data_IF_535816970495
#
_entry.id   IF_535816970495
#
_cell.length_a   1.000
_cell.length_b   1.000
_cell.length_c   1.000
_cell.angle_alpha   90.00
_cell.angle_beta   90.00
_cell.angle_gamma   90.00
#
_symmetry.space_group_name_H-M   'P 1'
#
loop_
_entity.id
_entity.type
_entity.pdbx_description
1 polymer ?
#
# COMPACT_ATOMS: atom_id res chain seq x y z
N UNK A 1 -18.30 27.29 -8.21
CA UNK A 1 -18.37 27.42 -7.02
C UNK A 1 -16.90 26.40 -6.54
N UNK A 2 -16.13 26.97 -5.89
CA UNK A 2 -15.07 26.29 -5.36
C UNK A 2 -14.93 24.97 -4.41
N UNK A 3 -14.67 23.82 -4.70
CA UNK A 3 -15.08 23.15 -3.73
C UNK A 3 -14.09 22.29 -2.46
N UNK A 4 -14.66 22.97 -1.58
CA UNK A 4 -13.96 22.61 -0.10
C UNK A 4 -13.82 21.37 -0.29
N UNK A 5 -12.15 20.73 0.18
CA UNK A 5 -12.42 19.35 0.65
C UNK A 5 -12.03 19.32 2.78
N UNK A 6 -12.77 18.26 2.83
CA UNK A 6 -12.89 18.35 4.93
C UNK A 6 -11.92 17.31 5.04
N UNK A 7 -11.73 17.50 6.38
CA UNK A 7 -10.99 16.34 6.89
C UNK A 7 -11.31 16.37 7.87
N UNK A 8 -11.51 15.16 9.15
CA UNK A 8 -11.95 14.67 10.42
C UNK A 8 -10.84 14.13 10.98
N UNK A 9 -10.33 14.05 12.12
CA UNK A 9 -9.26 13.06 12.80
C UNK A 9 -10.32 13.17 14.22
N UNK A 10 -10.52 12.06 14.38
CA UNK A 10 -11.08 10.65 15.86
C UNK A 10 -10.05 10.13 16.09
N UNK A 11 -10.29 9.74 17.39
CA UNK A 11 -9.82 8.33 18.70
C UNK A 11 -10.86 7.67 18.41
N UNK A 12 -10.06 6.30 18.04
CA UNK A 12 -11.10 5.33 18.12
C UNK A 12 -10.73 4.44 19.05
N UNK A 13 -11.83 3.99 19.65
CA UNK A 13 -12.31 2.64 20.40
C UNK A 13 -12.27 1.61 20.35
N UNK A 14 -11.26 0.62 19.80
CA UNK A 14 -12.07 -0.71 19.19
C UNK A 14 -12.04 -1.83 20.49
N UNK A 15 -13.05 -2.57 19.92
CA UNK A 15 -13.35 -3.80 21.04
C UNK A 15 -12.07 -4.65 20.28
N UNK A 16 -12.59 -5.92 20.83
CA UNK A 16 -11.24 -6.91 21.06
C UNK A 16 -11.63 -7.37 19.45
N UNK A 17 -12.22 -7.62 18.58
CA UNK A 17 -12.22 -8.46 17.62
C UNK A 17 -12.28 -7.29 16.56
N UNK A 18 -12.06 -6.21 16.49
CA UNK A 18 -12.04 -4.61 16.11
C UNK A 18 -10.34 -4.21 15.97
N UNK A 19 -10.55 -4.89 17.25
CA UNK A 19 -8.55 -5.05 17.40
C UNK A 19 -7.52 -5.60 16.53
N UNK A 20 -8.20 -7.13 16.53
CA UNK A 20 -7.91 -7.94 16.49
C UNK A 20 -7.86 -7.79 14.53
N UNK A 21 -8.98 -7.36 14.08
CA UNK A 21 -8.56 -7.00 12.71
C UNK A 21 -8.09 -6.18 11.96
N UNK A 22 -8.11 -5.16 12.72
CA UNK A 22 -6.54 -4.18 12.82
C UNK A 22 -6.02 -4.46 12.25
N UNK A 23 -5.24 -5.15 13.69
CA UNK A 23 -3.67 -5.75 13.53
C UNK A 23 -3.80 -6.58 12.50
N UNK A 24 -4.75 -7.79 12.01
CA UNK A 24 -4.28 -8.56 10.82
C UNK A 24 -4.04 -7.63 9.29
N UNK A 25 -5.11 -6.02 9.77
CA UNK A 25 -4.88 -5.78 8.54
C UNK A 25 -3.48 -4.37 8.25
N UNK A 26 -3.11 -4.55 9.70
CA UNK A 26 -1.31 -3.87 9.42
C UNK A 26 -0.76 -4.72 8.83
N UNK A 27 -0.58 -6.43 9.90
CA UNK A 27 0.25 -7.20 9.40
C UNK A 27 -0.10 -7.47 7.58
N UNK A 28 -1.05 -7.60 7.05
CA UNK A 28 -0.97 -7.91 5.34
C UNK A 28 -0.90 -6.61 4.60
N UNK A 29 -1.37 -5.53 4.99
CA UNK A 29 -0.58 -4.30 4.06
C UNK A 29 0.89 -4.52 4.47
N UNK A 30 1.60 -4.54 5.56
CA UNK A 30 2.56 -4.56 5.64
C UNK A 30 3.32 -5.54 4.99
N UNK A 31 3.00 -6.58 4.87
CA UNK A 31 3.59 -8.24 4.17
C UNK A 31 3.36 -7.86 2.80
N UNK A 32 2.51 -7.07 2.04
CA UNK A 32 1.88 -6.90 0.59
C UNK A 32 2.88 -5.98 -0.09
N UNK A 33 3.47 -4.57 0.79
CA UNK A 33 4.14 -3.27 0.44
C UNK A 33 5.58 -4.44 0.30
N UNK A 34 6.32 -4.93 1.35
CA UNK A 34 7.62 -5.73 1.28
C UNK A 34 7.64 -6.22 -0.09
N UNK A 35 6.75 -7.34 -0.07
CA UNK A 35 6.77 -8.23 -1.22
C UNK A 35 6.64 -7.87 -2.21
N UNK A 36 5.87 -6.85 -2.41
CA UNK A 36 6.13 -5.79 -3.40
C UNK A 36 7.11 -4.70 -3.75
N UNK A 37 7.65 -4.31 -2.73
CA UNK A 37 9.35 -3.70 -2.91
C UNK A 37 10.04 -4.57 -3.03
N UNK A 38 9.93 -5.87 -2.69
CA UNK A 38 11.60 -6.65 -3.14
C UNK A 38 11.01 -7.15 -4.92
N UNK A 39 9.94 -7.21 -5.55
CA UNK A 39 10.19 -7.88 -6.81
C UNK A 39 10.99 -6.19 -7.63
N UNK A 40 9.84 -5.28 -7.31
CA UNK A 40 10.37 -4.15 -7.96
C UNK A 40 11.88 -3.60 -7.20
N UNK A 41 12.82 -3.71 -6.41
CA UNK A 41 14.04 -3.79 -6.56
C UNK A 41 14.93 -4.56 -7.57
N UNK A 42 14.27 -5.95 -7.78
CA UNK A 42 15.17 -6.85 -8.64
C UNK A 42 15.28 -6.26 -9.47
N UNK A 43 13.77 -5.88 -9.96
CA UNK A 43 13.38 -5.26 -11.80
C UNK A 43 14.71 -3.94 -11.58
N UNK A 44 14.61 -3.20 -10.66
CA UNK A 44 15.05 -1.69 -10.68
C UNK A 44 16.57 -2.01 -10.93
N UNK A 45 17.12 -2.98 -9.82
CA UNK A 45 18.78 -3.18 -10.43
C UNK A 45 19.26 -4.00 -11.98
N UNK A 46 18.10 -4.84 -12.23
CA UNK A 46 18.10 -5.42 -13.38
C UNK A 46 18.09 -4.50 -15.13
N UNK A 47 17.34 -3.15 -14.83
CA UNK A 47 17.06 -2.77 -15.86
C UNK A 47 17.54 -0.87 -15.02
N UNK A 48 18.44 -0.55 -14.37
CA UNK A 48 18.39 0.76 -13.93
C UNK A 48 18.89 1.95 -14.80
N UNK A 49 20.47 1.00 -15.72
CA UNK A 49 20.70 1.41 -16.76
C UNK A 49 20.16 1.69 -18.13
N UNK A 50 18.57 0.87 -18.25
CA UNK A 50 18.20 1.18 -19.27
C UNK A 50 16.73 2.19 -19.14
N UNK A 51 16.61 3.39 -18.91
CA UNK A 51 15.43 3.68 -18.48
C UNK A 51 14.05 3.61 -19.35
N UNK A 52 14.14 3.32 -20.63
CA UNK A 52 12.81 2.79 -21.21
C UNK A 52 12.33 1.61 -20.68
N UNK A 53 13.19 0.57 -20.65
CA UNK A 53 12.73 -0.96 -20.31
C UNK A 53 12.66 -0.81 -19.40
N UNK A 54 13.08 -0.31 -18.08
CA UNK A 54 12.85 -0.34 -16.91
C UNK A 54 10.54 0.62 -16.29
N UNK A 55 10.97 1.75 -17.38
CA UNK A 55 9.72 2.26 -17.64
C UNK A 55 8.55 1.37 -18.32
N UNK A 56 8.48 0.57 -19.04
CA UNK A 56 7.82 -0.99 -19.34
C UNK A 56 7.27 -1.62 -18.16
N UNK A 57 8.26 -2.16 -17.31
CA UNK A 57 7.94 -2.80 -16.86
C UNK A 57 6.88 -1.99 -15.42
N UNK A 58 5.47 -3.38 -15.45
CA UNK A 58 4.35 -3.10 -14.46
C UNK A 58 4.69 -3.18 -13.54
N UNK A 59 3.80 -2.72 -12.43
CA UNK A 59 3.85 -3.17 -10.82
C UNK A 59 2.73 -3.96 -10.67
N UNK A 60 3.43 -4.90 -9.95
CA UNK A 60 3.09 -5.96 -9.43
C UNK A 60 1.50 -5.75 -8.94
N UNK A 61 0.18 -6.29 -8.74
CA UNK A 61 -0.75 -6.17 -7.95
C UNK A 61 -0.92 -7.24 -6.68
N UNK A 62 -1.55 -6.61 -5.66
CA UNK A 62 -1.85 -7.40 -4.63
C UNK A 62 -2.45 -8.29 -5.10
N UNK A 63 -3.50 -8.66 -6.29
CA UNK A 63 -3.85 -9.87 -6.35
C UNK A 63 -3.04 -11.17 -6.93
N UNK A 64 -1.92 -11.09 -7.45
CA UNK A 64 -0.90 -11.92 -7.69
C UNK A 64 -0.68 -12.83 -6.49
N UNK A 65 -0.45 -11.99 -5.16
CA UNK A 65 -0.17 -12.43 -3.66
C UNK A 65 -1.46 -13.57 -3.26
N UNK A 66 -2.61 -13.43 -3.26
CA UNK A 66 -3.09 -13.99 -2.65
C UNK A 66 -4.00 -15.64 -3.05
N UNK A 67 -3.69 -15.56 -3.85
CA UNK A 67 -3.72 -17.47 -4.60
C UNK A 67 -2.50 -18.34 -3.24
N UNK A 68 -1.15 -17.45 -3.16
CA UNK A 68 -0.10 -18.45 -2.53
C UNK A 68 -0.70 -17.68 -0.97
N UNK A 69 -0.90 -16.97 -0.63
CA UNK A 69 -1.08 -16.20 0.68
C UNK A 69 -2.68 -15.75 0.87
N UNK A 70 -3.73 -16.84 1.53
CA UNK A 70 -4.64 -17.05 2.05
C UNK A 70 -5.17 -16.23 2.59
N UNK A 71 -4.47 -15.87 3.83
CA UNK A 71 -4.76 -14.62 4.83
C UNK A 71 -4.77 -13.39 4.18
N UNK A 72 -4.59 -13.14 3.18
CA UNK A 72 -4.85 -12.07 2.38
C UNK A 72 -6.36 -11.54 2.22
N UNK A 73 -7.11 -12.52 2.42
CA UNK A 73 -8.56 -12.51 2.00
C UNK A 73 -9.24 -12.03 2.82
N UNK A 74 -8.49 -12.34 4.11
CA UNK A 74 -9.08 -11.92 5.68
C UNK A 74 -9.14 -10.52 5.77
N UNK A 75 -8.82 -9.77 5.17
CA UNK A 75 -8.64 -7.90 5.10
C UNK A 75 -9.02 -7.61 3.93
N UNK A 76 -9.82 -6.19 4.39
CA UNK A 76 -10.18 -5.20 3.56
C UNK A 76 -9.66 -5.16 1.75
N UNK A 77 -9.46 -5.69 0.62
CA UNK A 77 -8.91 -5.61 -0.70
C UNK A 77 -9.33 -4.35 -1.26
N UNK A 78 -9.30 -3.00 -0.65
CA UNK A 78 -8.72 -1.69 -0.31
C UNK A 78 -8.14 -1.20 0.23
N UNK A 79 -7.36 -2.13 1.49
CA UNK A 79 -6.66 -1.89 2.18
C UNK A 79 -4.94 -2.70 1.26
N UNK A 80 -5.09 -2.85 1.01
CA UNK A 80 -3.94 -3.89 -0.03
C UNK A 80 -3.75 -2.84 -1.28
N UNK A 81 -4.73 -2.42 -1.97
CA UNK A 81 -4.95 -1.76 -2.89
C UNK A 81 -3.54 -0.65 -2.89
N UNK A 82 -4.50 0.24 -1.28
CA UNK A 82 -3.67 1.28 -1.52
C UNK A 82 -2.04 0.82 -1.06
N UNK A 83 -1.72 -0.83 -0.27
CA UNK A 83 -0.55 -0.52 -0.06
C UNK A 83 0.50 -0.43 -1.63
N UNK A 84 -0.41 -0.94 -2.83
CA UNK A 84 0.34 -0.76 -4.32
C UNK A 84 0.54 0.71 -4.27
N UNK A 85 -0.76 1.53 -4.19
CA UNK A 85 -0.17 2.84 -4.38
C UNK A 85 0.46 3.38 -3.88
N UNK A 86 1.17 3.79 -2.49
CA UNK A 86 1.86 3.83 -1.61
C UNK A 86 2.85 3.74 -1.82
N UNK A 87 3.69 2.17 -2.62
CA UNK A 87 4.63 2.17 -3.31
C UNK A 87 4.47 2.84 -4.57
N UNK A 88 3.83 2.86 -5.73
CA UNK A 88 4.25 3.60 -6.84
C UNK A 88 4.44 4.95 -6.50
N UNK A 89 3.64 5.28 -4.57
CA UNK A 89 4.11 7.37 -5.26
C UNK A 89 5.16 7.14 -4.53
N UNK A 90 5.50 6.23 -3.69
CA UNK A 90 7.44 6.26 -3.28
C UNK A 90 8.49 6.05 -4.49
N UNK A 91 8.29 5.34 -5.68
CA UNK A 91 8.88 5.44 -6.47
C UNK A 91 9.01 6.82 -7.45
N UNK A 92 7.84 7.04 -7.49
CA UNK A 92 7.61 8.27 -8.55
C UNK A 92 8.38 9.75 -7.49
N UNK A 93 7.95 9.53 -6.04
CA UNK A 93 8.68 10.95 -5.40
C UNK A 93 10.44 10.54 -5.65
N UNK A 94 11.14 9.20 -5.59
CA UNK A 94 12.71 8.93 -5.69
C UNK A 94 12.73 8.96 -7.49
N UNK A 95 12.06 8.81 -8.32
CA UNK A 95 12.27 9.49 -9.65
C UNK A 95 12.07 10.92 -9.43
N UNK A 96 11.72 11.57 -9.47
CA UNK A 96 11.64 12.97 -9.19
C UNK A 96 12.62 13.72 -8.66
N UNK A 97 13.22 12.83 -7.30
CA UNK A 97 14.11 13.47 -6.44
C UNK A 97 13.47 14.13 -5.32
N UNK A 98 12.62 14.23 -4.93
CA UNK A 98 11.65 14.47 -4.20
C UNK A 98 11.70 13.16 -2.46
N UNK A 99 12.28 12.14 -2.72
CA UNK A 99 11.97 11.54 -2.16
C UNK A 99 13.60 10.23 -2.35
N UNK A 100 14.29 9.42 -0.98
CA UNK A 100 15.17 8.39 -1.14
C UNK A 100 14.67 7.43 -1.40
N UNK A 101 15.43 6.37 -2.02
CA UNK A 101 14.96 4.98 -2.35
C UNK A 101 13.94 4.08 -1.17
N UNK A 102 12.70 3.58 -1.72
CA UNK A 102 12.12 3.20 -1.10
C UNK A 102 12.32 2.11 0.02
N UNK A 103 12.25 2.10 1.05
CA UNK A 103 12.40 1.33 2.41
C UNK A 103 11.39 0.15 2.84
N UNK A 104 11.94 -1.01 3.35
CA UNK A 104 10.67 -2.13 3.65
C UNK A 104 10.14 -1.61 5.18
N UNK A 105 8.77 -1.97 5.16
CA UNK A 105 7.75 -1.40 6.35
C UNK A 105 8.33 -2.23 7.07
N UNK A 106 8.44 -2.01 8.73
CA UNK A 106 9.21 -2.28 10.10
C UNK A 106 8.00 -2.83 10.86
N UNK A 107 7.45 -3.50 11.47
CA UNK A 107 6.70 -3.74 12.86
C UNK A 107 6.64 -2.96 13.84
N UNK A 108 7.81 -2.24 14.17
CA UNK A 108 8.48 -1.21 14.89
C UNK A 108 7.88 -0.11 14.42
N UNK A 109 7.45 0.56 13.32
CA UNK A 109 7.17 1.64 13.32
C UNK A 109 5.31 2.12 13.45
N UNK A 110 5.04 2.79 12.76
CA UNK A 110 3.64 3.34 12.95
C UNK A 110 2.78 2.17 12.08
N UNK A 111 2.01 1.51 12.80
CA UNK A 111 1.26 0.80 12.50
C UNK A 111 -0.43 1.09 12.02
N UNK A 112 -0.50 1.80 10.10
CA UNK A 112 -1.23 2.10 9.79
C UNK A 112 -1.49 1.66 8.11
N UNK A 113 -3.17 1.75 8.16
CA UNK A 113 -3.10 1.68 6.89
C UNK A 113 -4.74 2.48 6.10
N UNK A 114 -4.76 2.77 4.54
CA UNK A 114 -5.54 3.39 4.23
C UNK A 114 -6.38 2.48 2.96
N UNK A 115 -7.83 3.04 3.55
CA UNK A 115 -8.69 2.16 2.54
C UNK A 115 -9.83 3.22 2.44
N UNK A 116 -10.93 2.98 1.56
CA UNK A 116 -11.77 3.84 1.07
C UNK A 116 -13.14 3.35 1.31
N UNK A 117 -14.18 4.06 1.37
CA UNK A 117 -15.58 3.66 1.26
C UNK A 117 -15.88 3.35 0.01
N UNK A 118 -16.44 2.36 -0.08
CA UNK A 118 -17.09 1.64 -1.13
C UNK A 118 -18.69 1.81 -1.09
N UNK A 119 -19.54 2.64 -1.00
CA UNK A 119 -21.35 3.08 -1.47
C UNK A 119 -21.25 3.69 -1.65
N UNK A 120 -22.78 4.16 -2.39
CA UNK A 120 -23.53 4.56 -3.23
C UNK A 120 -23.40 5.77 -1.70
N UNK A 121 -23.00 7.27 -2.15
CA UNK A 121 -23.73 8.09 -0.86
C UNK A 121 -25.14 8.53 -1.50
N UNK A 122 -26.13 7.70 -1.06
CA UNK A 122 -27.22 8.30 -0.61
C UNK A 122 -27.39 9.52 0.18
N UNK A 123 -26.86 10.75 -0.37
CA UNK A 123 -27.48 12.28 -0.18
C UNK A 123 -29.01 12.20 -0.27
#
# INVERSE_FOLDING_TARGET
>A
MTKQHKAFQFRMLPNKEQAALLAKTFGCVRFVYNMMLTERKEIYEKFKDDKEALQKQKFPTPAKYKSEFPFLKEVDSLALANAQMNLQKAYKNFFEGRAAFPKFKSRKHKQSYTTMHVGKSSV
#
